data_IF_212299833704
#
_entry.id   IF_212299833704
#
_cell.length_a   1.000
_cell.length_b   1.000
_cell.length_c   1.000
_cell.angle_alpha   90.00
_cell.angle_beta   90.00
_cell.angle_gamma   90.00
#
_symmetry.space_group_name_H-M   'P 1'
#
loop_
_entity.id
_entity.type
_entity.pdbx_description
1 polymer ?
#
# COMPACT_ATOMS: atom_id res chain seq x y z
N UNK A 1 -24.54 12.33 1.57
CA UNK A 1 -24.51 11.54 3.01
C UNK A 1 -23.23 12.16 3.71
N UNK A 2 -23.38 12.68 4.81
CA UNK A 2 -22.34 13.83 5.45
C UNK A 2 -20.82 12.77 5.80
N UNK A 3 -19.96 13.57 4.84
CA UNK A 3 -18.50 12.87 5.57
C UNK A 3 -18.60 12.67 7.39
N UNK A 4 -17.99 11.65 7.88
CA UNK A 4 -18.09 11.22 8.88
C UNK A 4 -16.85 12.66 9.33
N UNK A 5 -16.70 12.93 10.56
CA UNK A 5 -15.34 13.45 11.07
C UNK A 5 -14.17 12.88 11.04
N UNK A 6 -13.30 12.93 11.04
CA UNK A 6 -11.96 12.10 10.72
C UNK A 6 -11.84 11.84 12.54
N UNK A 7 -11.63 10.42 12.67
CA UNK A 7 -11.49 10.12 14.18
C UNK A 7 -9.70 10.51 14.88
N UNK A 8 -9.59 11.44 14.57
CA UNK A 8 -8.14 12.41 14.97
C UNK A 8 -7.49 12.37 14.14
N UNK A 9 -6.05 12.99 14.46
CA UNK A 9 -5.21 13.79 14.00
C UNK A 9 -4.30 12.55 13.34
N UNK A 10 -4.86 11.01 13.14
CA UNK A 10 -3.72 9.90 12.50
C UNK A 10 -4.76 9.34 11.36
N UNK A 11 -6.24 10.04 11.34
CA UNK A 11 -7.08 9.60 10.41
C UNK A 11 -6.42 10.25 8.54
N UNK A 12 -6.02 9.61 7.91
CA UNK A 12 -5.81 10.62 6.54
C UNK A 12 -7.82 10.60 5.81
N UNK A 13 -7.44 12.06 5.63
CA UNK A 13 -8.45 11.85 5.30
C UNK A 13 -9.12 12.49 3.37
N UNK A 14 -8.07 11.95 2.86
CA UNK A 14 -8.24 11.36 1.36
C UNK A 14 -6.75 11.00 0.92
N UNK A 15 -6.98 10.15 -0.55
CA UNK A 15 -5.61 9.80 -0.69
C UNK A 15 -5.74 10.21 -1.75
N UNK A 16 -4.65 10.75 -2.23
CA UNK A 16 -4.31 11.01 -3.72
C UNK A 16 -3.74 9.96 -4.73
N UNK A 17 -3.71 9.68 -5.81
CA UNK A 17 -3.06 9.11 -6.79
C UNK A 17 -2.36 9.73 -7.72
N UNK A 18 -1.19 9.49 -8.39
CA UNK A 18 -0.59 10.07 -9.42
C UNK A 18 -0.16 9.11 -10.32
N UNK A 19 -0.80 9.01 -11.28
CA UNK A 19 -0.42 8.09 -12.82
C UNK A 19 0.87 8.17 -13.43
N UNK A 20 1.42 7.54 -14.59
CA UNK A 20 2.85 8.21 -15.41
C UNK A 20 2.37 9.19 -15.77
N UNK A 21 1.79 8.92 -16.46
CA UNK A 21 1.45 10.36 -17.54
C UNK A 21 1.27 11.71 -16.59
N UNK A 22 1.14 11.58 -15.54
CA UNK A 22 1.37 13.09 -14.09
C UNK A 22 0.01 13.04 -14.27
N UNK A 23 -1.23 12.91 -14.35
CA UNK A 23 -2.62 12.80 -13.87
C UNK A 23 -2.55 12.90 -12.53
N UNK A 24 -3.31 13.61 -11.85
CA UNK A 24 -3.24 13.44 -10.37
C UNK A 24 -4.88 13.54 -10.10
N UNK A 25 -5.06 12.48 -9.37
CA UNK A 25 -6.68 12.12 -9.18
C UNK A 25 -6.85 12.24 -7.52
N UNK A 26 -7.87 13.15 -7.23
CA UNK A 26 -8.63 12.85 -5.77
C UNK A 26 -9.24 11.76 -5.46
N UNK A 27 -8.90 10.76 -5.00
CA UNK A 27 -10.14 9.79 -4.69
C UNK A 27 -10.93 10.26 -3.53
N UNK A 28 -11.53 11.35 -3.07
CA UNK A 28 -12.35 12.02 -2.47
C UNK A 28 -12.80 11.77 -0.86
N UNK A 29 -13.09 12.71 -0.23
CA UNK A 29 -13.17 12.80 1.32
C UNK A 29 -13.30 11.37 2.06
N UNK A 30 -12.43 10.84 2.50
CA UNK A 30 -13.15 9.70 3.75
C UNK A 30 -13.97 10.31 4.80
N UNK A 31 -12.99 11.72 5.10
CA UNK A 31 -13.70 12.06 6.43
C UNK A 31 -13.38 13.16 6.56
N UNK A 32 -13.73 14.88 7.56
CA UNK A 32 -13.49 16.17 7.51
C UNK A 32 -12.79 16.66 8.43
N UNK A 33 -12.28 17.06 8.34
CA UNK A 33 -11.18 17.56 9.34
C UNK A 33 -11.49 18.62 10.66
N UNK A 34 -11.98 18.72 11.57
CA UNK A 34 -12.59 19.03 12.71
C UNK A 34 -12.23 20.59 13.45
N UNK A 35 -10.83 20.06 13.80
CA UNK A 35 -10.26 20.95 14.61
C UNK A 35 -9.40 22.23 13.79
N UNK A 36 -9.01 21.62 12.22
CA UNK A 36 -8.18 23.06 11.26
C UNK A 36 -9.07 23.01 10.16
N UNK A 37 -9.09 24.02 9.63
CA UNK A 37 -9.45 24.06 7.90
C UNK A 37 -8.96 22.78 7.35
N UNK A 38 -9.85 22.41 6.39
CA UNK A 38 -9.82 21.27 5.78
C UNK A 38 -8.37 21.48 4.38
N UNK A 39 -7.14 20.54 5.09
CA UNK A 39 -6.27 21.10 4.00
C UNK A 39 -6.64 21.08 2.57
N UNK A 40 -5.93 21.32 1.52
CA UNK A 40 -6.07 21.22 0.21
C UNK A 40 -5.83 19.54 -0.19
N UNK A 41 -6.57 19.11 -1.07
CA UNK A 41 -6.45 17.87 -1.52
C UNK A 41 -5.21 18.25 -3.08
N UNK A 42 -4.32 18.51 -2.71
CA UNK A 42 -3.29 18.45 -3.88
C UNK A 42 -2.55 17.79 -3.78
N UNK A 43 -1.49 17.31 -4.85
CA UNK A 43 -0.32 16.44 -4.91
C UNK A 43 0.93 17.42 -4.33
N UNK A 44 1.80 17.06 -2.91
CA UNK A 44 2.51 18.28 -2.83
C UNK A 44 3.45 16.80 -2.01
N UNK A 45 4.54 16.73 -3.04
CA UNK A 45 5.98 15.40 -2.41
C UNK A 45 6.32 15.96 -0.64
N UNK A 46 6.57 17.05 -0.50
CA UNK A 46 7.14 17.82 0.56
C UNK A 46 6.08 18.29 1.85
N UNK A 47 5.26 18.17 1.34
CA UNK A 47 4.13 18.14 2.64
C UNK A 47 4.05 17.58 3.92
N UNK A 48 4.22 17.72 5.08
CA UNK A 48 4.45 17.15 6.05
C UNK A 48 3.36 16.49 6.41
N UNK A 49 2.13 17.19 5.93
CA UNK A 49 1.10 16.41 6.35
C UNK A 49 0.53 15.14 5.73
N UNK A 50 1.49 14.87 4.64
CA UNK A 50 1.55 13.58 3.83
C UNK A 50 2.26 12.33 3.72
N UNK A 51 1.70 11.33 3.54
CA UNK A 51 2.65 10.35 3.43
C UNK A 51 2.73 9.23 1.98
N UNK A 52 3.81 9.84 1.27
CA UNK A 52 3.74 9.42 -0.57
C UNK A 52 4.32 8.17 -0.55
N UNK A 53 3.82 7.28 -1.13
CA UNK A 53 4.02 5.98 -1.08
C UNK A 53 4.26 5.09 -2.53
N UNK A 54 5.16 4.43 -3.08
CA UNK A 54 4.90 3.90 -4.62
C UNK A 54 4.11 2.65 -4.48
N UNK A 55 3.05 2.62 -5.26
CA UNK A 55 2.38 1.41 -5.30
C UNK A 55 3.09 0.26 -5.47
N UNK A 56 2.38 -0.71 -4.93
CA UNK A 56 3.52 -1.87 -4.67
C UNK A 56 3.18 -2.60 -6.25
N UNK A 57 1.69 -2.95 -6.87
CA UNK A 57 1.41 -3.67 -7.78
C UNK A 57 1.97 -3.09 -9.20
N UNK A 58 2.04 -1.90 -8.70
CA UNK A 58 2.20 -1.00 -10.31
C UNK A 58 3.64 0.46 -9.76
N UNK A 59 4.71 -0.12 -9.84
CA UNK A 59 5.88 0.42 -9.52
C UNK A 59 5.45 2.29 -9.85
N UNK A 60 5.64 2.42 -11.02
CA UNK A 60 4.85 4.24 -11.93
C UNK A 60 3.90 4.84 -11.05
N UNK A 61 2.88 3.90 -10.58
CA UNK A 61 2.14 4.17 -9.61
C UNK A 61 2.31 4.76 -8.32
N UNK A 62 2.10 6.46 -8.07
CA UNK A 62 2.41 6.77 -6.49
C UNK A 62 1.12 7.39 -6.10
N UNK A 63 1.01 7.24 -4.64
CA UNK A 63 0.11 7.21 -3.84
C UNK A 63 -0.08 8.24 -2.84
N UNK A 64 -0.59 8.90 -2.32
CA UNK A 64 -0.41 10.34 -1.33
C UNK A 64 -1.57 9.86 -0.12
N UNK A 65 -1.66 9.66 0.72
CA UNK A 65 -1.80 9.95 2.04
C UNK A 65 -2.07 11.02 2.47
N UNK A 66 -2.66 12.09 2.70
CA UNK A 66 -3.17 13.04 3.44
C UNK A 66 -3.96 13.13 4.49
N UNK A 67 -3.27 14.11 5.49
CA UNK A 67 -3.77 14.20 6.79
C UNK A 67 -4.14 15.71 7.44
N UNK A 68 -4.86 15.55 8.34
CA UNK A 68 -5.01 17.30 8.74
C UNK A 68 -4.02 17.66 9.85
N UNK A 69 -3.27 16.73 9.90
CA UNK A 69 -1.91 17.53 10.97
C UNK A 69 -0.64 16.95 10.45
N UNK A 70 0.13 17.51 10.66
CA UNK A 70 1.96 16.74 10.30
C UNK A 70 2.11 15.67 10.84
N UNK A 71 2.85 14.85 9.84
CA UNK A 71 3.08 13.20 10.51
C UNK A 71 4.43 13.15 10.53
N UNK A 72 4.81 14.03 9.83
CA UNK A 72 6.52 13.75 9.33
C UNK A 72 6.78 15.09 9.57
N UNK A 73 7.34 15.85 10.62
CA UNK A 73 7.68 16.87 10.71
C UNK A 73 9.61 16.74 10.48
N UNK A 74 9.81 17.91 10.45
CA UNK A 74 11.54 18.50 9.68
C UNK A 74 12.24 17.71 10.61
N UNK A 75 11.94 17.88 11.97
CA UNK A 75 12.75 17.32 13.51
C UNK A 75 12.72 15.76 13.71
N UNK A 76 12.12 14.85 12.85
CA UNK A 76 11.98 13.81 12.65
C UNK A 76 12.90 13.05 12.17
N UNK A 77 14.10 12.39 12.75
CA UNK A 77 15.41 11.64 12.20
C UNK A 77 14.92 11.23 10.76
N UNK A 78 16.21 11.08 10.25
CA UNK A 78 15.96 10.40 8.24
C UNK A 78 16.57 8.99 8.61
N UNK A 79 15.28 7.99 8.28
CA UNK A 79 15.89 6.95 8.45
C UNK A 79 17.08 5.79 7.90
N UNK A 80 17.66 5.11 8.63
CA UNK A 80 18.40 4.18 8.41
C UNK A 80 18.55 3.27 7.77
N UNK A 81 19.21 2.53 6.98
CA UNK A 81 19.29 1.59 6.15
C UNK A 81 18.22 0.33 6.47
N UNK A 82 16.91 -0.22 5.59
CA UNK A 82 16.44 -1.07 6.11
C UNK A 82 15.28 -0.80 7.00
N UNK A 83 15.83 0.43 7.80
CA UNK A 83 14.88 0.79 8.71
C UNK A 83 13.43 1.13 8.57
N UNK A 84 12.34 0.25 9.46
CA UNK A 84 11.05 0.95 8.96
C UNK A 84 10.65 1.98 9.71
N UNK A 85 9.87 2.98 8.28
CA UNK A 85 9.95 4.39 8.40
C UNK A 85 8.73 4.37 9.22
N UNK A 86 7.27 3.80 8.58
CA UNK A 86 6.00 4.00 8.79
C UNK A 86 4.89 3.02 8.80
N UNK A 87 3.83 2.54 9.84
CA UNK A 87 2.95 1.88 9.60
C UNK A 87 1.53 2.51 9.68
N UNK A 88 1.09 2.03 8.56
CA UNK A 88 -0.86 2.89 8.55
C UNK A 88 -1.34 1.34 8.86
N UNK A 89 -2.62 1.67 8.82
CA UNK A 89 -3.81 0.42 9.24
C UNK A 89 -4.88 0.78 9.00
N UNK A 90 -5.59 -0.19 8.28
CA UNK A 90 -7.25 0.23 8.18
C UNK A 90 -7.97 -1.19 8.70
N UNK A 91 -9.39 -0.94 8.98
CA UNK A 91 -9.80 -2.05 9.80
C UNK A 91 -10.38 -3.10 8.04
N UNK A 92 -10.52 -4.40 8.43
CA UNK A 92 -10.75 -5.21 7.54
C UNK A 92 -11.87 -5.18 6.54
N UNK A 93 -12.89 -4.43 7.18
CA UNK A 93 -13.92 -4.34 6.75
C UNK A 93 -14.78 -2.82 5.97
N UNK A 94 -13.40 -2.40 5.80
CA UNK A 94 -13.49 -0.53 4.96
C UNK A 94 -12.54 -0.56 4.52
N UNK A 95 -11.93 0.90 4.38
CA UNK A 95 -10.74 1.58 4.26
C UNK A 95 -11.11 2.99 4.61
N UNK A 96 -10.27 2.87 6.00
CA UNK A 96 -9.95 4.32 6.40
C UNK A 96 -8.63 4.79 7.15
N UNK A 97 -8.04 5.06 5.78
CA UNK A 97 -6.69 4.68 6.24
C UNK A 97 -5.88 5.10 7.67
N UNK A 98 -6.04 4.86 8.81
CA UNK A 98 -4.57 5.62 9.74
C UNK A 98 -3.18 5.83 9.89
N UNK A 99 -2.46 6.36 10.46
CA UNK A 99 -1.32 6.23 10.70
C UNK A 99 -0.69 5.39 11.99
N UNK A 100 -0.15 4.42 12.63
CA UNK A 100 -0.28 3.72 13.48
C UNK A 100 1.03 4.43 14.07
N UNK A 101 1.62 4.29 13.19
CA UNK A 101 3.62 4.60 13.91
C UNK A 101 3.81 5.48 12.86
N UNK A 102 5.00 6.53 13.11
CA UNK A 102 5.54 7.36 12.40
C UNK A 102 7.25 7.07 12.71
N UNK A 103 8.31 6.75 12.47
CA UNK A 103 9.05 5.95 12.90
C UNK A 103 10.35 7.42 12.65
N UNK A 104 10.69 7.68 11.27
CA UNK A 104 11.46 7.71 10.57
C UNK A 104 11.08 8.63 9.32
N UNK A 105 11.73 9.84 8.74
CA UNK A 105 11.65 10.32 7.32
C UNK A 105 12.58 9.41 6.10
N UNK A 106 11.69 9.33 5.09
CA UNK A 106 12.81 9.12 3.70
C UNK A 106 13.10 10.30 3.16
N UNK A 107 14.55 9.63 2.85
CA UNK A 107 15.07 11.42 2.06
C UNK A 107 14.44 12.15 1.30
N UNK A 108 13.72 11.45 0.24
CA UNK A 108 12.80 11.94 -0.49
C UNK A 108 10.70 11.73 0.02
N UNK A 109 10.70 11.41 0.71
CA UNK A 109 9.93 11.48 1.36
C UNK A 109 8.82 10.19 0.36
N UNK A 110 9.65 9.46 0.00
CA UNK A 110 9.23 8.03 -0.95
C UNK A 110 8.99 7.01 0.04
N UNK A 111 8.28 6.56 0.07
CA UNK A 111 7.97 4.84 1.43
C UNK A 111 8.05 4.14 0.29
N UNK A 112 8.21 2.64 0.64
CA UNK A 112 8.18 1.59 -0.30
C UNK A 112 7.27 0.39 0.49
N UNK A 113 5.99 0.07 0.31
CA UNK A 113 5.54 -0.92 0.83
C UNK A 113 6.36 -2.43 0.68
N UNK A 114 6.69 -2.96 2.05
CA UNK A 114 7.40 -4.42 2.69
C UNK A 114 6.48 -5.07 2.63
N UNK A 115 5.12 -5.18 3.45
CA UNK A 115 4.86 -5.92 3.49
C UNK A 115 3.16 -5.43 3.88
N UNK A 116 2.14 -6.04 4.54
CA UNK A 116 1.05 -6.33 4.86
C UNK A 116 0.50 -7.50 5.75
N UNK A 117 0.00 -7.18 6.88
CA UNK A 117 -0.69 -8.19 7.28
C UNK A 117 -2.17 -7.95 8.35
N UNK A 118 -2.64 -8.79 8.31
CA UNK A 118 -4.10 -8.80 8.97
C UNK A 118 -3.58 -9.20 10.61
N UNK A 119 -3.89 -8.21 11.78
CA UNK A 119 -3.48 -8.41 12.93
C UNK A 119 -5.24 -8.14 13.49
N UNK A 120 -5.61 -8.98 14.09
CA UNK A 120 -6.83 -9.18 13.89
C UNK A 120 -8.21 -8.38 13.19
N UNK A 121 -8.63 -7.40 13.62
CA UNK A 121 -9.99 -6.85 12.70
C UNK A 121 -8.88 -5.85 11.64
N UNK A 122 -7.89 -5.73 12.09
CA UNK A 122 -6.94 -4.86 11.56
C UNK A 122 -5.71 -5.11 10.09
N UNK A 123 -6.24 -4.68 9.14
CA UNK A 123 -5.09 -4.76 8.48
C UNK A 123 -3.93 -3.83 8.36
N UNK A 124 -2.59 -3.90 8.84
CA UNK A 124 -1.20 -3.38 8.86
C UNK A 124 -0.57 -3.30 7.67
N UNK A 125 0.20 -1.78 7.35
CA UNK A 125 0.89 -1.68 6.12
C UNK A 125 2.13 -1.72 6.27
N UNK A 126 3.43 -1.92 6.38
CA UNK A 126 4.87 -1.64 6.79
C UNK A 126 5.44 -1.16 5.93
N UNK A 127 5.95 0.21 6.06
CA UNK A 127 7.15 1.39 5.01
C UNK A 127 8.01 1.54 5.43
N UNK A 128 9.04 1.34 4.18
CA UNK A 128 10.73 1.07 4.73
C UNK A 128 10.78 2.29 3.24
N UNK A 129 12.39 2.82 3.23
CA UNK A 129 12.18 3.66 2.75
C UNK A 129 13.33 3.32 1.20
N UNK A 130 13.25 2.37 1.47
CA UNK A 130 14.04 1.32 0.34
C UNK A 130 13.58 0.22 0.35
N UNK A 131 13.52 -0.08 -0.65
CA UNK A 131 13.28 -2.00 -1.43
C UNK A 131 13.75 -2.62 -2.24
N UNK A 132 14.51 -3.25 -2.32
CA UNK A 132 15.61 -3.82 -3.40
C UNK A 132 15.06 -3.90 -4.69
N UNK A 133 15.19 -3.40 -5.81
CA UNK A 133 14.96 -4.30 -6.99
C UNK A 133 15.36 -5.97 -7.20
N UNK A 134 14.59 -6.22 -7.80
CA UNK A 134 14.91 -8.11 -8.47
C UNK A 134 15.59 -7.93 -9.49
N UNK A 135 16.67 -8.66 -9.04
CA UNK A 135 17.77 -9.43 -9.55
C UNK A 135 17.49 -9.96 -10.82
N UNK A 136 16.17 -10.88 -11.04
CA UNK A 136 16.02 -11.44 -12.50
C UNK A 136 14.91 -10.61 -12.60
N UNK A 137 14.43 -10.72 -13.92
CA UNK A 137 13.55 -10.39 -14.98
C UNK A 137 11.82 -11.07 -14.07
N UNK A 138 12.16 -12.57 -14.31
CA UNK A 138 10.93 -13.23 -13.30
C UNK A 138 11.26 -13.84 -12.35
N UNK A 139 11.82 -13.05 -11.12
CA UNK A 139 12.37 -13.03 -9.87
C UNK A 139 11.63 -13.36 -8.92
N UNK A 140 11.87 -13.84 -7.64
CA UNK A 140 10.69 -14.05 -6.80
C UNK A 140 10.55 -12.73 -5.80
N UNK A 141 9.53 -11.80 -6.61
CA UNK A 141 9.03 -10.73 -5.88
C UNK A 141 8.05 -10.50 -4.10
N UNK A 142 7.41 -11.73 -3.70
CA UNK A 142 5.89 -11.61 -3.21
C UNK A 142 6.34 -13.21 -2.42
N UNK A 143 5.56 -13.21 -1.20
CA UNK A 143 5.03 -14.14 -0.65
C UNK A 143 3.86 -13.83 -0.29
N UNK A 144 2.38 -14.53 -0.43
CA UNK A 144 1.45 -14.34 0.02
C UNK A 144 0.83 -16.03 1.23
N UNK A 145 0.99 -15.36 2.14
CA UNK A 145 0.45 -16.18 3.40
C UNK A 145 -1.30 -16.17 3.35
N UNK A 146 -1.56 -17.24 3.61
CA UNK A 146 -3.22 -17.98 3.21
C UNK A 146 -3.53 -18.88 4.33
N UNK A 147 -5.18 -18.44 4.78
CA UNK A 147 -5.19 -19.59 5.21
C UNK A 147 -6.92 -20.18 4.86
N UNK A 148 -7.14 -21.62 4.53
CA UNK A 148 -8.07 -22.20 3.94
C UNK A 148 -9.47 -21.72 4.55
N UNK A 149 -9.95 -21.54 4.18
CA UNK A 149 -11.51 -21.27 4.90
C UNK A 149 -12.25 -22.24 4.78
N UNK A 150 -12.68 -23.27 6.22
CA UNK A 150 -13.28 -24.21 6.51
C UNK A 150 -14.64 -24.35 6.05
N UNK A 151 -15.49 -23.12 5.92
CA UNK A 151 -17.11 -23.14 5.40
C UNK A 151 -16.61 -22.75 4.20
N UNK A 152 -15.98 -22.51 3.13
CA UNK A 152 -15.93 -22.46 1.42
C UNK A 152 -15.17 -23.27 1.61
N UNK A 153 -15.67 -23.79 0.04
CA UNK A 153 -14.67 -25.06 -0.33
C UNK A 153 -13.55 -23.83 -1.55
N UNK A 154 -12.52 -24.01 -1.63
CA UNK A 154 -11.55 -22.80 -2.81
C UNK A 154 -11.40 -21.67 -2.04
N UNK A 155 -11.93 -20.81 -0.72
CA UNK A 155 -11.94 -19.78 -0.50
C UNK A 155 -10.36 -19.55 0.27
N UNK A 156 -9.40 -19.21 0.47
CA UNK A 156 -8.23 -18.80 0.82
C UNK A 156 -8.34 -17.37 1.47
N UNK A 157 -8.44 -16.96 2.89
CA UNK A 157 -8.19 -15.67 3.14
C UNK A 157 -7.23 -15.52 3.52
N UNK A 158 -6.31 -14.29 2.67
CA UNK A 158 -5.17 -14.03 2.63
C UNK A 158 -4.47 -13.27 4.51
N UNK A 159 -3.95 -13.54 4.88
CA UNK A 159 -3.44 -13.03 6.19
C UNK A 159 -2.22 -12.33 6.07
N UNK A 160 -0.86 -12.25 5.01
CA UNK A 160 -0.11 -11.67 4.78
C UNK A 160 0.45 -11.58 3.68
N UNK A 161 0.83 -10.42 3.05
CA UNK A 161 1.67 -10.37 2.00
C UNK A 161 2.81 -9.60 2.25
N UNK A 162 3.99 -10.67 2.08
CA UNK A 162 5.40 -10.35 1.84
C UNK A 162 6.23 -10.00 1.10
N UNK A 163 6.74 -8.98 0.08
CA UNK A 163 7.61 -7.82 -0.93
C UNK A 163 8.92 -8.52 -0.33
N UNK A 164 9.71 -9.16 -1.40
CA UNK A 164 11.30 -9.14 -0.95
C UNK A 164 11.66 -8.38 -1.80
N UNK A 165 11.46 -7.74 -3.20
CA UNK A 165 12.06 -7.20 -4.07
C UNK A 165 10.67 -6.38 -5.17
N UNK A 166 10.97 -4.88 -5.48
CA UNK A 166 10.37 -4.04 -6.05
C UNK A 166 10.72 -5.00 -7.91
N UNK A 167 10.13 -5.35 -8.86
CA UNK A 167 10.01 -5.49 -10.35
C UNK A 167 10.24 -4.91 -10.89
N UNK A 168 11.45 -5.15 -11.98
CA UNK A 168 12.05 -4.18 -12.72
C UNK A 168 11.17 -3.63 -13.58
N UNK A 169 11.27 -2.75 -14.56
CA UNK A 169 10.90 -1.66 -15.72
C UNK A 169 9.64 -2.21 -16.19
N UNK A 170 8.31 -2.50 -16.45
CA UNK A 170 7.11 -2.89 -17.27
C UNK A 170 7.00 -4.70 -17.13
N UNK A 171 7.26 -4.85 -15.51
CA UNK A 171 7.11 -5.84 -15.27
C UNK A 171 6.18 -5.69 -13.38
N UNK A 172 5.29 -6.34 -13.35
CA UNK A 172 4.72 -6.10 -11.63
C UNK A 172 4.60 -7.40 -10.81
N UNK A 173 4.43 -7.14 -9.59
CA UNK A 173 4.38 -8.14 -8.89
C UNK A 173 2.85 -8.15 -8.01
N UNK A 174 2.12 -9.56 -8.88
CA UNK A 174 0.64 -9.48 -8.38
C UNK A 174 0.81 -10.05 -6.54
N UNK A 175 -0.14 -9.36 -5.89
CA UNK A 175 -0.39 -8.98 -4.89
C UNK A 175 -1.81 -10.15 -4.76
N UNK A 176 -2.04 -10.73 -5.37
CA UNK A 176 -3.81 -11.44 -5.78
C UNK A 176 -3.81 -12.92 -5.75
N UNK A 177 -4.35 -13.41 -5.21
CA UNK A 177 -4.66 -14.83 -5.58
C UNK A 177 -5.66 -15.12 -6.33
N UNK A 178 -5.15 -15.96 -7.48
CA UNK A 178 -5.28 -16.39 -8.69
C UNK A 178 -5.71 -17.84 -9.01
N UNK A 179 -6.44 -18.05 -9.70
CA UNK A 179 -6.86 -19.40 -9.87
C UNK A 179 -6.20 -20.53 -10.19
N UNK A 180 -4.64 -20.43 -10.40
CA UNK A 180 -3.68 -21.20 -10.40
C UNK A 180 -3.10 -21.78 -9.21
N UNK A 181 -3.43 -20.22 -8.57
CA UNK A 181 -2.18 -20.20 -7.30
C UNK A 181 -3.30 -21.47 -6.32
N UNK A 182 -4.15 -21.44 -6.09
CA UNK A 182 -5.53 -21.54 -5.67
C UNK A 182 -5.82 -23.40 -6.19
N UNK A 183 -5.31 -24.06 -7.21
CA UNK A 183 -5.17 -24.83 -8.05
C UNK A 183 -3.93 -25.71 -7.10
N UNK A 184 -2.86 -24.76 -6.90
CA UNK A 184 -1.26 -25.02 -6.55
C UNK A 184 -1.82 -25.94 -4.95
N UNK A 185 -2.41 -24.67 -4.24
CA UNK A 185 -2.52 -24.39 -2.82
C UNK A 185 -3.09 -26.17 -2.50
N UNK A 186 -4.38 -26.52 -3.27
CA UNK A 186 -5.34 -27.70 -2.99
C UNK A 186 -4.41 -28.76 -3.23
N UNK A 187 -3.43 -28.78 -4.17
CA UNK A 187 -2.14 -30.03 -4.57
C UNK A 187 -1.60 -30.35 -3.25
N UNK A 188 -0.75 -29.45 -3.12
CA UNK A 188 0.73 -28.90 -1.71
C UNK A 188 -0.05 -29.32 -0.91
N UNK A 189 -1.42 -28.49 -0.20
CA UNK A 189 -1.94 -27.99 0.81
C UNK A 189 -0.72 -26.98 1.61
N UNK A 190 0.09 -26.03 1.09
CA UNK A 190 0.65 -25.15 1.42
C UNK A 190 -0.12 -24.43 1.80
N UNK A 191 0.40 -23.28 3.02
CA UNK A 191 -0.01 -22.14 3.90
C UNK A 191 0.46 -20.87 3.51
N UNK A 192 0.76 -20.93 1.84
CA UNK A 192 1.40 -19.79 0.84
C UNK A 192 1.71 -19.84 -0.33
N UNK A 193 2.19 -18.72 -0.70
CA UNK A 193 1.94 -18.96 -2.33
C UNK A 193 3.40 -18.12 -2.86
N UNK A 194 4.10 -18.19 -3.39
CA UNK A 194 5.16 -17.21 -4.23
C UNK A 194 4.59 -16.67 -5.39
N UNK A 195 5.23 -15.57 -5.03
CA UNK A 195 4.74 -14.50 -6.62
C UNK A 195 6.29 -14.11 -7.50
N UNK A 196 6.25 -14.21 -9.03
CA UNK A 196 7.25 -14.34 -9.52
C UNK A 196 7.00 -12.78 -10.38
N UNK A 197 7.76 -11.91 -10.24
CA UNK A 197 7.75 -10.48 -11.34
C UNK A 197 6.87 -11.27 -13.05
N UNK A 198 5.89 -10.51 -13.17
CA UNK A 198 5.31 -11.23 -14.26
C UNK A 198 5.09 -9.73 -15.44
N UNK A 199 5.24 -9.53 -16.83
CA UNK A 199 5.25 -8.76 -18.09
C UNK A 199 3.69 -8.33 -17.45
N UNK A 200 3.75 -6.82 -17.47
CA UNK A 200 2.21 -5.89 -17.78
C UNK A 200 1.29 -6.43 -18.72
N UNK A 201 0.68 -7.65 -18.93
CA UNK A 201 0.35 -7.17 -20.04
C UNK A 201 -0.74 -6.08 -19.96
N UNK A 202 -1.03 -5.36 -20.76
CA UNK A 202 -1.46 -4.11 -20.83
C UNK A 202 -3.50 -4.90 -21.33
N UNK A 203 -3.99 -4.85 -20.41
CA UNK A 203 -5.12 -5.43 -20.91
C UNK A 203 -5.53 -3.78 -21.97
N UNK A 204 -5.72 -3.66 -23.06
CA UNK A 204 -5.62 -2.81 -23.77
C UNK A 204 -7.18 -2.04 -23.57
N UNK A 205 -7.75 -1.56 -22.02
CA UNK A 205 -9.25 -0.82 -21.58
C UNK A 205 -8.71 0.27 -21.11
N UNK A 206 -7.51 0.83 -21.36
CA UNK A 206 -7.47 2.03 -21.24
C UNK A 206 -7.47 3.09 -21.85
N UNK A 207 -8.27 2.67 -22.98
CA UNK A 207 -9.05 4.45 -23.77
C UNK A 207 -10.87 4.07 -23.90
N UNK A 208 -10.95 5.50 -23.26
CA UNK A 208 -12.06 5.98 -23.11
C UNK A 208 -12.55 5.87 -21.58
N UNK A 209 -11.96 7.21 -20.42
CA UNK A 209 -12.81 8.05 -20.32
C UNK A 209 -12.51 9.13 -20.20
#
# INVERSE_FOLDING_TARGET
MGHSDCRGPRHAYTTMMRYPDGLEVDEGPYCQCVDTPQPASKWNPDDPKALTWQHYERAHWTVQYRFCTDKFPKKLKVCSPGERAAVMQTETTGWHIHMAQARCRCHNNLFQLQNWRREGDLWKYYYNCEKPTCQEREGLCARITVLKNKKEENKYDVQEVEFFCACSEGMMCSAKVLQHDKDELKKTNAGFIEKRCESIRQTGKEKNR
#
